data_IF_388379801178
#
_entry.id   IF_388379801178
#
_cell.length_a   1.000
_cell.length_b   1.000
_cell.length_c   1.000
_cell.angle_alpha   90.00
_cell.angle_beta   90.00
_cell.angle_gamma   90.00
#
_symmetry.space_group_name_H-M   'P 1'
#
loop_
_entity.id
_entity.type
_entity.pdbx_description
1 polymer ?
#
# COMPACT_ATOMS: atom_id res chain seq x y z
N UNK A 1 -13.08 -9.38 20.41
CA UNK A 1 -12.75 -7.49 20.55
C UNK A 1 -13.66 -7.31 18.92
N UNK A 2 -14.16 -6.04 18.92
CA UNK A 2 -15.13 -5.51 17.81
C UNK A 2 -15.02 -4.44 18.16
N UNK A 3 -14.98 -4.20 16.82
CA UNK A 3 -13.75 -2.32 16.48
C UNK A 3 -14.77 -2.17 15.28
N UNK A 4 -15.42 -1.07 15.25
CA UNK A 4 -16.22 -0.37 13.96
C UNK A 4 -15.31 0.31 13.26
N UNK A 5 -16.02 0.57 12.14
CA UNK A 5 -15.05 1.63 11.48
C UNK A 5 -14.33 3.14 11.28
N UNK A 6 -15.20 3.37 12.69
CA UNK A 6 -14.44 4.83 12.44
C UNK A 6 -13.54 4.50 14.01
N UNK A 7 -13.74 4.12 14.75
CA UNK A 7 -12.28 3.79 15.83
C UNK A 7 -11.34 3.12 15.42
N UNK A 8 -11.75 1.97 13.88
CA UNK A 8 -9.85 1.33 13.45
C UNK A 8 -9.60 2.66 12.47
N UNK A 9 -10.15 3.74 11.88
CA UNK A 9 -9.69 4.93 10.97
C UNK A 9 -8.89 5.38 11.89
N UNK A 10 -9.45 5.34 13.23
CA UNK A 10 -8.86 6.48 14.59
C UNK A 10 -7.50 6.22 14.75
N UNK A 11 -7.53 4.62 15.19
CA UNK A 11 -6.78 3.81 15.71
C UNK A 11 -5.19 3.81 14.97
N UNK A 12 -5.46 3.28 13.15
CA UNK A 12 -4.75 3.67 12.16
C UNK A 12 -4.13 5.04 12.16
N UNK A 13 -4.81 5.91 12.14
CA UNK A 13 -4.34 7.20 12.14
C UNK A 13 -3.29 7.87 13.07
N UNK A 14 -3.44 7.38 14.33
CA UNK A 14 -2.72 7.21 15.47
C UNK A 14 -1.02 6.65 15.26
N UNK A 15 -1.17 5.33 14.86
CA UNK A 15 -0.21 4.58 14.49
C UNK A 15 0.62 5.33 12.77
N UNK A 16 -0.01 5.52 11.78
CA UNK A 16 0.92 6.37 10.79
C UNK A 16 1.36 7.45 11.32
N UNK A 17 0.91 8.15 12.42
CA UNK A 17 1.66 9.41 13.37
C UNK A 17 2.64 8.82 13.68
N UNK A 18 3.06 8.06 14.30
CA UNK A 18 3.61 6.88 15.31
C UNK A 18 4.94 6.93 14.02
N UNK A 19 4.57 5.91 12.95
CA UNK A 19 5.57 5.57 11.52
C UNK A 19 5.90 7.22 11.26
N UNK A 20 5.23 7.83 10.94
CA UNK A 20 5.73 9.53 10.31
C UNK A 20 7.01 10.08 11.18
N UNK A 21 6.77 10.26 12.77
CA UNK A 21 7.73 10.53 13.79
C UNK A 21 9.22 9.45 13.61
N UNK A 22 8.86 8.62 13.00
CA UNK A 22 10.42 7.18 13.21
C UNK A 22 10.47 7.15 12.16
N UNK A 23 10.38 7.60 10.96
CA UNK A 23 10.69 7.81 9.77
C UNK A 23 10.69 9.06 9.32
N UNK A 24 12.23 9.36 8.55
CA UNK A 24 12.28 10.81 7.45
C UNK A 24 11.26 11.45 6.29
N UNK A 25 10.23 11.76 6.84
CA UNK A 25 9.10 12.32 5.81
C UNK A 25 9.56 13.41 5.17
N UNK A 26 9.22 13.36 3.80
CA UNK A 26 10.06 14.43 3.63
C UNK A 26 9.16 16.33 3.38
N UNK A 27 9.63 16.98 3.42
CA UNK A 27 8.54 18.10 3.90
C UNK A 27 8.64 18.78 2.29
N UNK A 28 7.38 19.52 2.32
CA UNK A 28 6.96 20.36 1.22
C UNK A 28 7.98 20.79 0.13
N UNK A 29 9.10 20.83 0.35
CA UNK A 29 10.36 21.54 -0.50
C UNK A 29 11.00 20.85 -1.38
N UNK A 30 10.84 19.60 -0.92
CA UNK A 30 11.99 18.25 -1.08
C UNK A 30 11.12 17.62 -2.50
N UNK A 31 12.08 17.18 -3.73
CA UNK A 31 11.74 16.95 -4.97
C UNK A 31 10.90 15.97 -4.88
N UNK A 32 11.16 14.80 -4.10
CA UNK A 32 10.30 13.64 -3.98
C UNK A 32 8.58 13.91 -3.50
N UNK A 33 8.18 15.14 -2.77
CA UNK A 33 7.22 15.66 -2.04
C UNK A 33 6.37 16.56 -3.36
N UNK A 34 7.40 17.46 -3.90
CA UNK A 34 6.67 17.95 -5.11
C UNK A 34 6.34 16.95 -6.58
N UNK A 35 7.33 15.87 -6.88
CA UNK A 35 6.95 14.70 -7.32
C UNK A 35 5.80 13.92 -6.90
N UNK A 36 5.30 13.73 -5.67
CA UNK A 36 4.32 13.17 -5.73
C UNK A 36 3.30 13.96 -5.57
N UNK A 37 2.93 15.44 -5.19
CA UNK A 37 1.82 16.35 -5.41
C UNK A 37 1.73 16.48 -6.67
N UNK A 38 2.36 16.19 -7.48
CA UNK A 38 2.39 16.86 -8.93
C UNK A 38 1.44 15.28 -9.21
N UNK A 39 1.92 14.39 -8.98
CA UNK A 39 1.01 12.13 -9.70
C UNK A 39 -0.17 12.50 -8.74
N UNK A 40 -0.26 13.09 -7.43
CA UNK A 40 -1.79 12.90 -7.03
C UNK A 40 -2.32 14.13 -6.55
N UNK A 41 -1.88 15.18 -7.61
CA UNK A 41 -3.30 16.45 -8.02
C UNK A 41 -4.60 16.03 -7.88
N UNK A 42 -5.81 16.71 -7.47
CA UNK A 42 -6.74 16.36 -7.52
C UNK A 42 -7.09 14.76 -7.23
N UNK A 43 -6.69 14.38 -6.50
CA UNK A 43 -6.85 12.86 -5.71
C UNK A 43 -7.21 13.10 -4.04
N UNK A 44 -8.36 13.42 -3.88
CA UNK A 44 -8.49 13.83 -2.55
C UNK A 44 -9.28 12.92 -1.65
N UNK A 45 -9.73 11.94 -2.69
CA UNK A 45 -10.94 11.28 -1.66
C UNK A 45 -11.10 9.44 -2.48
N UNK A 46 -10.78 8.63 -2.06
CA UNK A 46 -11.37 7.16 -2.42
C UNK A 46 -12.75 6.51 -1.34
N UNK A 47 -13.53 6.22 -2.18
CA UNK A 47 -14.65 5.67 -1.70
C UNK A 47 -15.23 6.66 -0.42
N UNK A 48 -15.65 7.89 0.00
CA UNK A 48 -15.40 8.95 1.09
C UNK A 48 -14.26 8.45 1.71
N UNK A 49 -13.38 8.00 2.00
CA UNK A 49 -11.99 8.27 2.30
C UNK A 49 -10.85 9.34 2.25
N UNK A 50 -10.87 9.92 2.89
CA UNK A 50 -9.65 11.37 2.70
C UNK A 50 -8.34 10.86 2.43
N UNK A 51 -7.69 11.02 1.17
CA UNK A 51 -6.47 10.50 1.15
C UNK A 51 -5.62 11.52 1.32
N UNK A 52 -4.20 11.06 2.24
CA UNK A 52 -3.03 12.01 2.61
C UNK A 52 -1.70 11.57 2.18
N UNK A 53 -1.23 11.71 0.96
CA UNK A 53 0.10 11.14 0.76
C UNK A 53 1.64 11.97 1.59
N UNK A 54 2.12 11.12 1.57
CA UNK A 54 3.36 11.69 2.12
C UNK A 54 4.70 10.68 1.48
N UNK A 55 5.71 11.37 1.34
CA UNK A 55 6.97 10.40 1.03
C UNK A 55 7.88 9.97 2.29
N UNK A 56 8.45 9.13 2.01
CA UNK A 56 9.36 8.72 3.56
C UNK A 56 10.97 8.79 2.45
N UNK A 57 11.71 9.30 3.49
CA UNK A 57 12.84 9.42 2.38
C UNK A 57 14.00 8.27 2.82
N UNK A 58 14.10 6.83 2.10
CA UNK A 58 14.65 5.84 2.60
C UNK A 58 15.49 5.35 1.34
N UNK A 59 16.28 4.19 1.79
CA UNK A 59 16.76 3.42 0.84
C UNK A 59 15.91 2.10 0.65
N UNK A 60 14.73 1.42 0.98
CA UNK A 60 14.06 0.79 0.90
C UNK A 60 12.37 0.96 -0.11
N UNK A 61 12.15 -0.34 -0.42
CA UNK A 61 11.45 -0.31 -1.56
C UNK A 61 9.69 -0.60 -1.25
N UNK A 62 8.83 0.81 -0.80
CA UNK A 62 7.55 0.57 -0.34
C UNK A 62 6.80 1.46 -0.58
N UNK A 63 5.28 1.29 -0.73
CA UNK A 63 4.18 1.35 -0.91
C UNK A 63 3.11 1.42 -0.19
N UNK A 64 2.78 1.75 0.75
CA UNK A 64 1.37 1.03 1.33
C UNK A 64 0.01 2.42 1.78
N UNK A 65 -1.03 2.26 1.58
CA UNK A 65 -2.18 2.81 2.03
C UNK A 65 -2.95 1.63 3.58
N UNK A 66 -3.64 2.94 4.09
CA UNK A 66 -3.97 2.17 5.38
C UNK A 66 -5.54 2.86 5.33
N UNK A 67 -6.55 2.49 6.19
CA UNK A 67 -7.75 2.44 5.96
C UNK A 67 -8.06 3.67 6.51
N UNK A 68 -7.47 4.17 7.26
CA UNK A 68 -7.63 5.86 7.79
C UNK A 68 -7.03 6.99 6.35
N UNK A 69 -7.10 6.47 4.58
CA UNK A 69 -7.08 6.89 3.74
C UNK A 69 -5.15 7.28 3.97
N UNK A 70 -4.31 7.54 4.97
CA UNK A 70 -2.88 7.65 4.77
C UNK A 70 -2.18 6.48 3.35
N UNK A 71 -1.93 7.72 2.49
CA UNK A 71 -0.66 6.51 1.66
C UNK A 71 0.55 7.10 1.30
N UNK A 72 1.49 6.01 1.96
CA UNK A 72 2.46 6.36 2.19
C UNK A 72 3.81 5.98 1.11
N UNK A 73 4.78 6.46 0.11
CA UNK A 73 5.38 6.15 -0.77
C UNK A 73 7.17 6.45 -0.46
N UNK A 74 7.97 5.59 -0.48
CA UNK A 74 9.41 5.23 0.10
C UNK A 74 10.05 5.77 -1.31
N UNK A 75 10.68 7.02 -1.18
CA UNK A 75 11.55 7.36 -2.16
C UNK A 75 12.32 6.78 -3.00
N UNK A 76 13.19 5.53 -2.67
CA UNK A 76 13.62 4.49 -3.18
C UNK A 76 12.88 3.82 -4.19
N UNK A 77 11.73 3.59 -4.46
CA UNK A 77 10.53 3.34 -5.32
C UNK A 77 10.22 4.68 -6.29
N UNK A 78 10.20 5.55 -5.54
CA UNK A 78 9.84 6.50 -7.02
C UNK A 78 11.23 7.00 -7.61
N UNK A 79 12.71 6.89 -6.82
CA UNK A 79 13.78 6.80 -8.07
C UNK A 79 13.61 5.78 -9.04
N UNK A 80 13.41 4.24 -9.03
CA UNK A 80 12.77 3.58 -10.22
C UNK A 80 11.71 3.54 -10.99
N UNK A 81 10.48 3.70 -10.65
CA UNK A 81 9.60 4.19 -11.56
C UNK A 81 8.80 5.40 -11.79
N UNK A 82 8.93 5.38 -13.14
CA UNK A 82 8.24 7.03 -13.75
C UNK A 82 6.79 7.07 -12.76
N UNK A 83 6.16 8.60 -13.32
CA UNK A 83 5.26 8.87 -12.99
C UNK A 83 4.09 8.13 -13.27
N UNK A 84 3.68 7.60 -14.44
CA UNK A 84 2.45 6.74 -14.10
C UNK A 84 2.31 5.65 -13.63
N UNK A 85 3.81 5.01 -13.89
CA UNK A 85 3.74 3.25 -13.17
C UNK A 85 4.16 3.57 -11.78
N UNK A 86 4.68 4.63 -10.95
CA UNK A 86 4.24 5.13 -9.62
C UNK A 86 2.76 5.70 -9.27
N UNK A 87 1.95 5.95 -9.97
CA UNK A 87 0.40 6.25 -10.41
C UNK A 87 -0.22 5.24 -10.19
N UNK A 88 -0.36 3.98 -10.89
CA UNK A 88 -0.47 2.77 -10.92
C UNK A 88 -0.35 2.13 -9.67
N UNK A 89 1.01 1.99 -9.17
CA UNK A 89 0.89 1.39 -7.72
C UNK A 89 0.37 2.17 -6.70
N UNK A 90 0.08 3.34 -6.67
CA UNK A 90 -0.97 4.10 -5.96
C UNK A 90 -2.06 3.72 -5.56
N UNK A 91 -2.59 3.54 -7.19
CA UNK A 91 -3.92 3.58 -7.87
C UNK A 91 -4.51 1.83 -7.08
N UNK A 92 -3.04 0.97 -6.79
CA UNK A 92 -3.39 -0.43 -6.59
C UNK A 92 -3.70 -0.34 -4.86
N UNK A 93 -2.64 0.59 -4.34
CA UNK A 93 -2.63 0.39 -3.03
C UNK A 93 -4.02 1.01 -2.24
N UNK A 94 -4.52 2.58 -3.11
CA UNK A 94 -6.05 2.85 -2.97
C UNK A 94 -7.11 1.42 -3.02
N UNK A 95 -6.70 0.43 -4.05
CA UNK A 95 -7.91 -0.15 -4.26
C UNK A 95 -7.82 -1.10 -3.06
N UNK A 96 -6.65 -1.30 -2.39
CA UNK A 96 -6.75 -2.07 -1.32
C UNK A 96 -7.67 -1.30 -0.06
N UNK A 97 -7.67 -0.08 0.05
CA UNK A 97 -8.51 0.54 0.57
C UNK A 97 -9.72 0.51 0.58
N UNK A 98 -9.89 1.23 -1.00
CA UNK A 98 -11.30 1.07 -1.25
C UNK A 98 -12.05 -0.09 -1.38
N UNK A 99 -11.77 -0.99 -1.62
CA UNK A 99 -12.35 -2.77 -1.62
C UNK A 99 -12.09 -3.34 0.26
N UNK A 100 -11.69 -2.24 0.91
CA UNK A 100 -12.04 -2.83 2.41
C UNK A 100 -10.81 -4.09 2.61
N UNK A 101 -9.76 -4.11 2.18
CA UNK A 101 -8.17 -5.23 2.19
C UNK A 101 -7.63 -4.88 2.93
N UNK A 102 -7.43 -4.12 3.00
CA UNK A 102 -6.38 -3.22 4.14
C UNK A 102 -7.64 -3.43 5.49
N UNK A 103 -8.48 -2.94 5.69
CA UNK A 103 -9.38 -2.78 6.88
C UNK A 103 -9.25 -4.28 7.30
N UNK A 104 -9.46 -5.08 6.71
CA UNK A 104 -9.75 -6.97 6.90
C UNK A 104 -8.36 -7.63 7.66
N UNK A 105 -6.99 -6.68 6.71
CA UNK A 105 -5.97 -6.79 7.13
C UNK A 105 -5.83 -6.64 8.73
N UNK A 106 -5.82 -5.07 8.75
CA UNK A 106 -5.62 -4.44 10.11
C UNK A 106 -6.53 -4.93 11.56
N UNK A 107 -8.28 -5.31 11.00
CA UNK A 107 -9.09 -6.18 11.67
C UNK A 107 -8.37 -7.66 12.15
N UNK A 108 -7.68 -8.78 11.46
CA UNK A 108 -7.24 -9.56 11.72
C UNK A 108 -6.05 -9.66 12.52
N UNK A 109 -5.13 -8.56 12.11
CA UNK A 109 -3.97 -8.60 13.36
C UNK A 109 -4.41 -8.32 14.83
N UNK A 110 -5.32 -6.96 15.25
CA UNK A 110 -6.23 -7.26 15.98
C UNK A 110 -6.38 -8.28 16.82
N UNK A 111 -7.22 -8.84 16.14
CA UNK A 111 -8.01 -10.53 16.39
C UNK A 111 -6.54 -11.05 16.86
N UNK A 112 -5.68 -11.19 16.05
CA UNK A 112 -4.63 -12.25 16.95
C UNK A 112 -3.89 -11.55 18.03
N UNK A 113 -3.67 -10.87 18.50
CA UNK A 113 -2.89 -9.68 19.29
C UNK A 113 -3.93 -9.89 20.27
N UNK A 114 -5.37 -10.03 20.54
CA UNK A 114 -6.21 -10.16 21.50
C UNK A 114 -6.34 -11.59 21.72
N UNK A 115 -6.27 -12.30 21.16
CA UNK A 115 -5.87 -13.96 21.23
C UNK A 115 -4.51 -14.41 22.57
N UNK A 116 -3.69 -13.50 21.46
CA UNK A 116 -2.42 -14.15 22.41
C UNK A 116 -2.32 -12.95 23.91
N UNK A 117 -3.12 -12.05 24.09
CA UNK A 117 -3.28 -11.93 25.35
C UNK A 117 -4.64 -11.97 26.22
N UNK A 118 -5.43 -12.93 25.17
CA UNK A 118 -7.16 -13.70 25.97
C UNK A 118 -6.85 -14.78 27.34
N UNK A 119 -5.29 -15.09 27.44
CA UNK A 119 -5.23 -15.87 28.73
C UNK A 119 -4.98 -15.23 30.13
N UNK A 120 -5.05 -13.58 29.41
CA UNK A 120 -4.95 -12.37 30.67
C UNK A 120 -5.88 -12.04 31.30
N UNK A 121 -7.29 -11.49 30.49
CA UNK A 121 -7.87 -11.14 30.81
C UNK A 121 -9.53 -10.79 29.90
N UNK A 122 -10.59 -10.65 30.43
CA UNK A 122 -11.95 -10.69 30.34
C UNK A 122 -12.29 -9.86 29.18
N UNK A 123 -11.59 -8.26 29.16
CA UNK A 123 -12.48 -7.26 28.37
C UNK A 123 -11.45 -5.98 28.25
N UNK A 124 -10.92 -5.80 27.13
CA UNK A 124 -9.89 -5.15 26.80
C UNK A 124 -10.09 -4.53 25.31
N UNK A 125 -10.74 -3.20 25.61
CA UNK A 125 -10.99 -2.15 24.34
C UNK A 125 -9.63 -1.90 23.69
N UNK A 126 -9.47 -1.73 22.51
CA UNK A 126 -7.90 -1.38 22.08
C UNK A 126 -7.12 0.03 22.68
N UNK A 127 -7.98 0.58 23.35
CA UNK A 127 -7.38 1.65 24.22
C UNK A 127 -6.91 1.09 25.66
N UNK A 128 -6.52 -0.40 25.45
CA UNK A 128 -5.33 -0.64 26.82
C UNK A 128 -4.61 -0.92 25.99
N UNK A 129 -4.20 -1.15 24.81
CA UNK A 129 -2.81 -1.98 24.48
C UNK A 129 -1.71 -0.45 24.34
N UNK A 130 -0.82 -1.44 24.92
CA UNK A 130 0.78 -0.30 25.26
C UNK A 130 1.30 -0.27 23.93
N UNK A 131 1.98 0.67 23.11
CA UNK A 131 2.86 1.18 22.47
C UNK A 131 3.36 0.16 21.90
N UNK A 132 3.89 -0.91 22.31
CA UNK A 132 4.76 -1.98 21.71
C UNK A 132 3.64 -2.44 21.09
N UNK A 133 2.34 -3.16 21.76
CA UNK A 133 1.78 -3.85 21.24
C UNK A 133 0.67 -3.14 19.85
N UNK A 134 0.76 -1.94 20.14
CA UNK A 134 0.54 -1.26 18.66
C UNK A 134 1.25 -1.18 17.80
N UNK A 135 2.49 -1.82 17.85
CA UNK A 135 3.52 -1.39 16.86
C UNK A 135 3.43 -2.52 16.41
N UNK A 136 3.21 -3.96 17.14
CA UNK A 136 3.30 -5.16 16.48
C UNK A 136 2.13 -5.41 15.70
N UNK A 137 1.03 -5.03 16.35
CA UNK A 137 -0.30 -5.02 15.04
C UNK A 137 -0.10 -4.29 14.03
N UNK A 138 0.48 -3.09 14.07
CA UNK A 138 0.65 -2.58 12.77
C UNK A 138 1.67 -3.12 11.61
N UNK A 139 2.79 -4.24 11.90
CA UNK A 139 3.75 -4.28 11.76
C UNK A 139 3.17 -5.67 10.85
N UNK A 140 1.93 -6.43 11.70
CA UNK A 140 1.35 -7.42 11.47
C UNK A 140 0.20 -7.19 10.14
N UNK A 141 -0.30 -5.85 9.94
CA UNK A 141 -1.22 -5.56 9.59
C UNK A 141 -0.35 -4.93 7.95
N UNK A 142 0.07 -4.44 7.91
CA UNK A 142 0.89 -4.16 6.80
C UNK A 142 2.01 -5.30 6.22
N UNK A 143 2.59 -6.03 6.91
CA UNK A 143 2.91 -7.43 6.14
C UNK A 143 2.37 -8.48 5.58
N UNK A 144 0.95 -8.45 6.48
CA UNK A 144 -0.80 -9.44 5.87
C UNK A 144 -0.47 -9.39 4.07
N UNK A 145 -0.50 -10.71 3.78
CA UNK A 145 -0.55 -11.13 2.49
C UNK A 145 -2.25 -11.01 2.09
N UNK A 146 -1.84 -10.49 1.02
CA UNK A 146 -3.23 -11.06 0.39
C UNK A 146 -3.55 -12.23 -0.72
N UNK A 147 -4.85 -12.25 -0.58
CA UNK A 147 -5.04 -13.56 -1.48
C UNK A 147 -4.98 -12.86 -3.39
N UNK A 148 -4.52 -14.21 -3.87
CA UNK A 148 -5.01 -13.74 -4.99
C UNK A 148 -5.87 -12.95 -5.90
N UNK A 149 -6.82 -13.39 -5.01
CA UNK A 149 -8.38 -12.33 -5.72
C UNK A 149 -8.23 -11.27 -5.16
N UNK A 150 -7.74 -11.01 -3.69
CA UNK A 150 -7.82 -9.70 -3.42
C UNK A 150 -6.77 -8.81 -4.61
N UNK A 151 -5.69 -9.50 -4.73
CA UNK A 151 -4.21 -8.68 -5.85
C UNK A 151 -5.20 -8.25 -7.33
N UNK A 152 -5.82 -9.63 -7.68
CA UNK A 152 -6.67 -9.09 -8.85
C UNK A 152 -7.71 -7.57 -8.89
N UNK A 153 -8.28 -8.04 -7.83
CA UNK A 153 -8.95 -6.45 -7.37
C UNK A 153 -8.75 -5.20 -7.20
N UNK A 154 -7.50 -5.64 -6.33
CA UNK A 154 -6.84 -4.28 -6.22
C UNK A 154 -6.09 -3.74 -8.00
N UNK A 155 -6.21 -4.57 -8.59
CA UNK A 155 -4.94 -4.24 -10.16
C UNK A 155 -6.31 -3.69 -11.33
N UNK A 156 -7.03 -4.61 -11.14
CA UNK A 156 -8.31 -4.19 -11.38
C UNK A 156 -8.78 -2.75 -11.11
N UNK A 157 -8.99 -2.57 -9.70
CA UNK A 157 -9.15 -0.98 -9.36
C UNK A 157 -7.89 0.30 -10.07
N UNK A 158 -6.81 -0.43 -9.89
CA UNK A 158 -5.56 0.49 -10.53
C UNK A 158 -5.63 1.10 -11.38
N UNK A 159 -6.26 -0.46 -12.55
CA UNK A 159 -6.33 -0.21 -14.13
C UNK A 159 -7.20 0.99 -14.34
N UNK A 160 -8.30 0.42 -13.93
CA UNK A 160 -9.67 1.43 -14.00
C UNK A 160 -9.38 3.15 -13.29
N UNK A 161 -8.34 3.66 -12.34
CA UNK A 161 -8.06 4.32 -11.55
C UNK A 161 -7.49 5.30 -12.69
N UNK A 162 -6.32 4.50 -13.05
CA UNK A 162 -5.20 5.03 -14.38
C UNK A 162 -5.98 5.77 -15.50
N UNK A 163 -6.97 4.83 -16.07
CA UNK A 163 -8.04 5.45 -17.41
C UNK A 163 -9.15 6.59 -16.79
N UNK A 164 -9.30 6.58 -15.39
CA UNK A 164 -9.94 8.00 -14.67
C UNK A 164 -8.86 9.07 -14.75
N UNK A 165 -7.70 8.84 -14.53
CA UNK A 165 -6.56 10.24 -14.60
C UNK A 165 -6.22 10.25 -16.12
N UNK A 166 -6.66 9.98 -16.79
CA UNK A 166 -6.15 9.90 -18.83
C UNK A 166 -4.64 9.59 -18.46
N UNK A 167 -4.20 8.45 -17.60
CA UNK A 167 -2.66 8.02 -17.66
C UNK A 167 -3.09 6.59 -18.56
N UNK A 168 -1.68 5.69 -18.85
CA UNK A 168 -1.68 5.26 -19.45
C UNK A 168 -1.98 3.94 -18.69
N UNK A 169 -3.19 3.08 -18.96
CA UNK A 169 -3.76 2.01 -17.44
C UNK A 169 -2.10 0.80 -17.52
N UNK A 170 -1.99 0.34 -18.80
CA UNK A 170 -0.98 -0.60 -18.94
C UNK A 170 0.37 -0.02 -17.82
N UNK A 171 0.45 0.94 -17.04
CA UNK A 171 1.04 1.56 -15.95
C UNK A 171 1.79 0.71 -15.21
N UNK A 172 0.70 0.00 -14.56
CA UNK A 172 0.88 -0.49 -13.17
C UNK A 172 1.63 -1.94 -13.96
N UNK A 173 0.92 -2.67 -15.38
CA UNK A 173 1.54 -3.88 -15.26
C UNK A 173 3.26 -3.49 -16.04
N UNK A 174 3.72 -2.41 -16.20
CA UNK A 174 4.91 -2.28 -16.67
C UNK A 174 6.21 -1.98 -14.85
N UNK A 175 5.42 -1.36 -14.27
CA UNK A 175 5.85 -1.45 -12.81
C UNK A 175 6.22 -2.69 -12.26
N UNK A 176 4.98 -3.60 -12.29
CA UNK A 176 5.19 -5.02 -11.80
C UNK A 176 6.34 -5.19 -12.16
N UNK A 177 6.68 -5.47 -14.12
CA UNK A 177 8.07 -5.73 -15.07
C UNK A 177 9.00 -5.68 -14.64
N UNK A 178 9.20 -4.16 -13.91
CA UNK A 178 10.00 -3.56 -13.69
C UNK A 178 10.76 -4.48 -12.35
N UNK A 179 9.54 -3.85 -11.68
CA UNK A 179 10.01 -4.75 -9.72
C UNK A 179 10.59 -6.42 -10.29
N UNK A 180 9.80 -6.89 -10.64
CA UNK A 180 10.09 -8.91 -11.27
C UNK A 180 11.72 -8.73 -12.06
N UNK A 181 12.08 -7.57 -12.79
CA UNK A 181 13.15 -7.44 -13.22
C UNK A 181 14.08 -7.23 -12.40
N UNK A 182 14.37 -6.65 -11.46
CA UNK A 182 14.96 -6.58 -10.02
C UNK A 182 14.99 -7.48 -9.40
N UNK A 183 14.24 -8.02 -8.86
CA UNK A 183 14.13 -9.47 -8.14
C UNK A 183 14.35 -10.59 -8.24
N UNK A 184 15.01 -10.93 -9.78
CA UNK A 184 15.52 -11.58 -10.75
C UNK A 184 17.07 -11.19 -11.12
N UNK A 185 17.60 -10.17 -10.62
CA UNK A 185 18.53 -10.06 -10.72
C UNK A 185 19.68 -10.85 -9.45
N UNK A 186 21.23 -11.62 -10.44
CA UNK A 186 21.72 -12.33 -9.39
C UNK A 186 22.38 -11.23 -7.65
N UNK A 187 22.07 -10.33 -7.71
CA UNK A 187 22.71 -9.38 -6.14
C UNK A 187 21.50 -9.88 -5.81
N UNK A 188 20.79 -10.94 -4.72
CA UNK A 188 19.78 -11.21 -4.14
C UNK A 188 19.74 -9.93 -2.80
N UNK A 189 21.35 -10.28 -2.17
CA UNK A 189 21.51 -8.87 -0.74
C UNK A 189 20.93 -7.73 -1.31
N UNK A 190 20.83 -7.24 -2.48
CA UNK A 190 21.07 -5.86 -2.71
C UNK A 190 19.11 -5.64 -2.61
N UNK A 191 18.68 -6.80 -3.68
CA UNK A 191 17.04 -6.34 -3.53
C UNK A 191 16.14 -7.11 -2.25
N UNK A 192 16.80 -7.65 -0.95
CA UNK A 192 16.28 -8.77 -0.21
C UNK A 192 14.99 -7.76 0.29
N UNK A 193 15.25 -6.11 0.86
CA UNK A 193 14.54 -5.30 0.91
C UNK A 193 13.01 -5.33 0.19
N UNK A 194 13.12 -5.59 -0.94
CA UNK A 194 12.47 -5.29 -1.92
C UNK A 194 11.64 -6.60 -2.37
N UNK A 195 12.48 -7.82 -2.09
CA UNK A 195 11.33 -8.85 -2.40
C UNK A 195 10.52 -8.87 -0.70
N UNK A 196 10.80 -8.47 0.52
CA UNK A 196 10.29 -8.55 1.60
C UNK A 196 8.93 -7.22 1.26
N UNK A 197 9.39 -6.38 1.36
CA UNK A 197 7.95 -5.23 0.57
C UNK A 197 7.29 -5.62 -0.11
N UNK A 198 7.09 -6.26 -0.92
CA UNK A 198 6.08 -7.23 -2.38
C UNK A 198 5.99 -8.42 -1.91
N UNK A 199 6.18 -8.94 -0.57
CA UNK A 199 6.27 -10.47 -0.38
C UNK A 199 4.41 -10.55 0.31
N UNK A 200 3.84 -9.00 0.82
CA UNK A 200 2.62 -8.76 0.97
C UNK A 200 1.54 -8.72 -0.15
N UNK A 201 2.33 -8.38 -1.88
CA UNK A 201 1.77 -8.58 -3.06
C UNK A 201 2.30 -10.01 -3.91
N UNK A 202 1.78 -11.03 -3.56
CA UNK A 202 2.17 -11.98 -4.41
C UNK A 202 1.76 -12.43 -6.04
N UNK A 203 2.29 -13.22 -6.79
CA UNK A 203 2.23 -13.46 -7.93
C UNK A 203 1.82 -12.55 -9.34
N UNK A 204 3.49 -11.81 -9.59
CA UNK A 204 3.76 -10.74 -10.24
C UNK A 204 3.37 -11.26 -11.78
N UNK A 205 3.90 -12.43 -12.25
CA UNK A 205 3.71 -13.34 -13.51
C UNK A 205 1.76 -13.29 -13.30
N UNK A 206 1.15 -14.01 -12.93
CA UNK A 206 -0.36 -14.22 -13.26
C UNK A 206 -1.05 -12.43 -13.45
N UNK A 207 -0.46 -11.13 -12.38
CA UNK A 207 -0.83 -9.95 -12.37
C UNK A 207 -0.69 -8.91 -13.69
N UNK A 208 0.75 -9.64 -13.75
CA UNK A 208 1.33 -8.67 -15.33
C UNK A 208 0.15 -9.18 -16.44
N UNK A 209 0.00 -10.78 -16.64
CA UNK A 209 -0.79 -11.20 -17.58
C UNK A 209 -2.07 -10.83 -17.43
N UNK A 210 -2.85 -10.66 -16.42
CA UNK A 210 -4.07 -10.51 -16.26
C UNK A 210 -4.31 -8.70 -16.79
N UNK A 211 -3.42 -7.95 -16.10
CA UNK A 211 -3.71 -6.16 -17.01
C UNK A 211 -3.46 -6.74 -17.76
N UNK A 212 -2.76 -7.24 -18.64
CA UNK A 212 -1.95 -6.99 -20.05
C UNK A 212 -3.01 -7.37 -20.88
N UNK A 213 -4.28 -8.89 -20.43
CA UNK A 213 -5.54 -9.06 -20.45
C UNK A 213 -7.13 -7.61 -21.08
N UNK A 214 -6.71 -7.01 -19.82
CA UNK A 214 -7.22 -5.96 -19.64
C UNK A 214 -6.95 -4.81 -20.81
N UNK A 215 -5.80 -4.60 -20.84
CA UNK A 215 -4.78 -3.53 -21.55
C UNK A 215 -5.95 -3.93 -23.54
N UNK A 216 -5.23 -5.32 -23.44
CA UNK A 216 -5.54 -5.92 -24.95
C UNK A 216 -7.05 -5.64 -25.30
N UNK A 217 -8.09 -5.89 -24.36
CA UNK A 217 -9.51 -5.71 -24.28
C UNK A 217 -10.22 -4.52 -24.44
N UNK A 218 -8.81 -3.26 -24.01
CA UNK A 218 -9.79 -2.01 -24.15
C UNK A 218 -8.65 -1.41 -25.46
N UNK A 219 -8.10 -2.54 -26.23
CA UNK A 219 -7.16 -1.71 -27.26
C UNK A 219 -5.95 -0.96 -26.80
N UNK A 220 -5.42 -0.87 -25.88
CA UNK A 220 -4.40 -0.08 -25.03
C UNK A 220 -3.31 -1.32 -25.85
N UNK A 221 -2.50 -0.79 -26.14
CA UNK A 221 -0.65 -1.09 -26.80
C UNK A 221 -0.04 -1.42 -25.84
N UNK A 222 0.08 -2.06 -25.19
CA UNK A 222 1.51 -2.07 -24.34
C UNK A 222 2.86 -1.38 -24.90
N UNK A 223 3.36 0.06 -24.83
CA UNK A 223 4.24 -0.10 -25.81
C UNK A 223 5.59 -0.16 -24.63
#
# INVERSE_FOLDING_TARGET
MYINDEDLAKLVAVQVAEMDKKNKVCDAKNDYSRRLDKITNGLNDAEGIKLNFKVYLTKEYNAFACPDGSVRVYSALMDILSDDELLGVIGHEIGHVALRHSKKAWRSALLRSAVSDAIASQSRTWACLSDSQLGDITSLALSAKHSRYHETQADEFGYIFLKRCNKNPWAMGLALTKLKKMLNQKDISKYAKLLEAFSSHPNFDERIEHIKQLAERDNYKAK
#
